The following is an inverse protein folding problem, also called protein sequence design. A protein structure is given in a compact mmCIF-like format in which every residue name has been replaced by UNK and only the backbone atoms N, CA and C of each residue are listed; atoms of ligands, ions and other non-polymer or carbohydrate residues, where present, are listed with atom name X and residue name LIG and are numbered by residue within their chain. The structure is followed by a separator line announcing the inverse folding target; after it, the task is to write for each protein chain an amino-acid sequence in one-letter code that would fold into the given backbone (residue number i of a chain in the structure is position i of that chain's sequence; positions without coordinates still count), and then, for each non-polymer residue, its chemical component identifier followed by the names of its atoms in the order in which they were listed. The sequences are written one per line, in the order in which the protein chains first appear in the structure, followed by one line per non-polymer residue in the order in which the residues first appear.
data_IF_114731610019
#
_entry.id   IF_114731610019
#
_cell.length_a   1.000
_cell.length_b   1.000
_cell.length_c   1.000
_cell.angle_alpha   90.00
_cell.angle_beta   90.00
_cell.angle_gamma   90.00
#
_symmetry.space_group_name_H-M   'P 1'
#
loop_
_entity.id
_entity.type
_entity.pdbx_description
1 polymer ?
#
# COMPACT_ATOMS: atom_id res chain seq x y z
N UNK A 1 32.09 18.56 43.71
CA UNK A 1 31.27 17.67 43.13
C UNK A 1 29.63 17.77 42.93
N UNK A 2 29.08 17.45 41.46
CA UNK A 2 27.72 18.14 41.11
C UNK A 2 27.11 16.57 41.90
N UNK A 3 26.10 17.26 42.15
CA UNK A 3 25.22 16.25 43.11
C UNK A 3 24.90 15.35 42.58
N UNK A 4 24.22 13.61 42.70
CA UNK A 4 24.06 12.57 42.07
C UNK A 4 22.58 13.23 42.01
N UNK A 5 21.70 13.79 42.66
CA UNK A 5 20.72 14.02 42.50
C UNK A 5 20.15 14.98 41.35
N UNK A 6 20.94 15.80 40.49
CA UNK A 6 20.94 16.16 39.21
C UNK A 6 20.64 15.25 38.13
N UNK A 7 21.63 14.53 38.43
CA UNK A 7 22.22 13.25 37.28
C UNK A 7 20.86 12.30 37.17
N UNK A 8 20.50 12.17 38.42
CA UNK A 8 18.77 11.34 38.37
C UNK A 8 17.77 12.11 37.95
N UNK A 9 18.06 13.43 38.70
CA UNK A 9 16.38 14.44 37.52
C UNK A 9 16.71 14.13 35.94
N UNK A 10 17.80 14.33 35.71
CA UNK A 10 18.38 14.83 33.71
C UNK A 10 17.81 13.16 33.37
N UNK A 11 18.24 12.32 33.77
CA UNK A 11 17.96 11.25 33.25
C UNK A 11 16.26 10.71 33.44
N UNK A 12 15.65 11.36 34.33
CA UNK A 12 14.32 10.69 34.33
C UNK A 12 13.45 11.79 33.45
N UNK A 13 13.74 12.91 33.22
CA UNK A 13 13.58 13.91 32.25
C UNK A 13 13.73 13.30 30.45
N UNK A 14 14.62 12.80 30.32
CA UNK A 14 14.93 12.09 29.28
C UNK A 14 14.47 10.80 28.97
N UNK A 15 13.77 10.22 29.69
CA UNK A 15 13.28 9.16 30.06
C UNK A 15 11.69 9.47 29.89
N UNK A 16 11.28 10.35 30.18
CA UNK A 16 10.07 10.58 30.56
C UNK A 16 9.90 11.78 28.83
N UNK A 17 10.58 11.77 28.08
CA UNK A 17 10.83 12.73 26.88
C UNK A 17 10.71 11.51 25.71
N UNK A 18 11.40 10.52 26.11
CA UNK A 18 11.15 9.02 25.18
C UNK A 18 10.24 8.67 25.03
N UNK A 19 9.94 8.17 26.62
CA UNK A 19 8.43 7.47 26.86
C UNK A 19 7.43 8.16 25.73
N UNK A 20 7.05 9.72 25.98
CA UNK A 20 5.77 10.65 25.28
C UNK A 20 6.08 10.27 24.09
N UNK A 21 7.28 10.29 23.54
CA UNK A 21 7.46 10.31 22.04
C UNK A 21 6.97 8.70 21.01
N UNK A 22 7.36 7.95 21.65
CA UNK A 22 7.19 6.37 22.24
C UNK A 22 5.52 6.39 21.77
N UNK A 23 4.74 6.89 22.73
CA UNK A 23 4.10 6.93 22.48
C UNK A 23 3.21 7.56 21.40
N UNK A 24 3.71 8.42 21.18
CA UNK A 24 3.18 9.31 20.19
C UNK A 24 3.12 8.33 18.80
N UNK A 25 4.35 7.66 18.68
CA UNK A 25 4.44 6.78 17.15
C UNK A 25 3.53 5.81 17.49
N UNK A 26 3.89 5.08 18.67
CA UNK A 26 2.32 4.08 18.27
C UNK A 26 1.23 4.61 18.30
N UNK A 27 0.76 5.96 18.98
CA UNK A 27 -0.91 5.81 18.40
C UNK A 27 -0.84 6.58 17.31
N UNK A 28 0.55 7.40 16.27
CA UNK A 28 0.50 7.49 14.76
C UNK A 28 0.37 5.97 14.11
N UNK A 29 0.86 5.22 14.20
CA UNK A 29 1.06 3.95 13.75
C UNK A 29 0.08 3.51 14.16
N UNK A 30 -1.00 3.53 15.07
CA UNK A 30 -1.73 2.55 15.40
C UNK A 30 -2.80 2.81 14.49
N UNK A 31 -3.25 4.43 14.29
CA UNK A 31 -4.52 5.51 13.62
C UNK A 31 -3.75 4.51 12.00
N UNK A 32 -2.81 4.80 11.16
CA UNK A 32 -2.71 4.41 10.13
C UNK A 32 -2.87 3.05 9.93
N UNK A 33 -2.35 2.30 10.40
CA UNK A 33 -2.77 0.60 10.68
C UNK A 33 -4.37 0.27 10.29
N UNK A 34 -5.09 0.95 11.47
CA UNK A 34 -6.63 0.86 11.67
C UNK A 34 -6.95 1.49 10.63
N UNK A 35 -7.00 2.38 10.25
CA UNK A 35 -7.70 3.30 8.34
C UNK A 35 -7.27 1.83 7.45
N UNK A 36 -5.92 1.68 7.41
CA UNK A 36 -5.79 0.41 6.47
C UNK A 36 -6.26 -0.49 6.40
N UNK A 37 -6.26 -1.22 8.10
CA UNK A 37 -7.21 -2.22 7.99
C UNK A 37 -8.75 -2.52 7.83
N UNK A 38 -9.49 -1.33 8.35
CA UNK A 38 -10.84 -1.25 7.81
C UNK A 38 -10.97 -0.79 6.75
N UNK A 39 -10.34 -0.36 5.80
CA UNK A 39 -10.04 -0.50 4.37
C UNK A 39 -10.52 -1.66 3.98
N UNK A 40 -9.22 -2.57 4.62
CA UNK A 40 -8.83 -4.19 4.13
C UNK A 40 -10.35 -4.84 4.06
N UNK A 41 -10.67 -4.60 5.69
CA UNK A 41 -11.48 -5.39 6.19
C UNK A 41 -12.87 -5.77 5.74
N UNK A 42 -13.53 -4.02 5.06
CA UNK A 42 -14.25 -4.27 4.11
C UNK A 42 -14.82 -5.00 3.16
N UNK A 43 -13.54 -5.85 2.45
CA UNK A 43 -13.53 -6.31 0.98
C UNK A 43 -13.85 -7.43 1.07
N UNK A 44 -15.05 -8.04 0.83
CA UNK A 44 -16.07 -9.27 0.45
C UNK A 44 -15.45 -9.91 -0.87
N UNK A 45 -15.34 -11.10 -0.64
CA UNK A 45 -14.55 -11.92 -2.20
C UNK A 45 -16.29 -11.99 -2.85
N UNK A 46 -15.62 -11.71 -3.88
CA UNK A 46 -16.76 -11.47 -5.15
C UNK A 46 -16.54 -12.58 -6.73
N UNK A 47 -17.34 -13.18 -6.85
CA UNK A 47 -17.17 -13.82 -8.42
C UNK A 47 -16.98 -12.49 -9.40
N UNK A 48 -15.79 -12.60 -10.04
CA UNK A 48 -15.65 -11.41 -11.18
C UNK A 48 -15.23 -12.45 -12.44
N UNK A 49 -15.85 -11.60 -13.34
CA UNK A 49 -15.58 -12.14 -14.92
C UNK A 49 -15.57 -11.32 -15.50
N UNK A 50 -14.38 -11.18 -16.65
CA UNK A 50 -13.63 -10.31 -17.23
C UNK A 50 -14.68 -10.23 -18.60
N UNK A 51 -15.01 -8.30 -18.39
CA UNK A 51 -16.20 -8.36 -19.67
C UNK A 51 -15.10 -7.80 -20.95
N UNK A 52 -13.96 -6.82 -20.67
CA UNK A 52 -13.63 -5.98 -21.28
C UNK A 52 -11.85 -5.44 -20.59
N UNK A 53 -11.19 -5.81 -22.12
CA UNK A 53 -9.53 -5.59 -22.08
C UNK A 53 -9.01 -4.26 -23.08
N UNK A 54 -9.01 -2.89 -22.46
CA UNK A 54 -8.62 -1.62 -23.00
C UNK A 54 -7.42 -1.57 -22.69
N UNK A 55 -6.77 -0.86 -24.11
CA UNK A 55 -5.52 -0.30 -24.29
C UNK A 55 -5.27 0.75 -23.98
N UNK A 56 -4.96 1.72 -22.93
CA UNK A 56 -4.96 3.02 -22.90
C UNK A 56 -3.96 3.71 -23.27
N UNK A 57 -3.67 5.19 -22.84
CA UNK A 57 -2.07 5.58 -23.38
C UNK A 57 -0.93 4.77 -23.02
N UNK A 58 0.15 4.73 -23.18
CA UNK A 58 1.76 4.32 -22.53
C UNK A 58 1.94 5.26 -21.57
N UNK A 59 2.62 4.44 -20.73
CA UNK A 59 2.77 4.90 -19.30
C UNK A 59 4.32 4.33 -19.23
N UNK A 60 5.06 6.03 -18.73
CA UNK A 60 6.68 5.70 -18.56
C UNK A 60 6.85 4.94 -17.27
N UNK A 61 6.70 3.27 -17.24
CA UNK A 61 7.72 2.72 -16.18
C UNK A 61 9.17 2.73 -15.97
N UNK A 62 9.65 2.59 -15.42
CA UNK A 62 11.20 2.66 -14.72
C UNK A 62 11.28 1.30 -14.34
N UNK A 63 12.73 0.44 -15.47
CA UNK A 63 12.63 -0.87 -15.02
C UNK A 63 14.57 -0.64 -14.20
N UNK A 64 14.75 -1.52 -13.24
CA UNK A 64 16.28 -0.97 -12.99
C UNK A 64 16.55 -2.29 -12.37
N UNK A 65 17.43 -2.92 -13.47
CA UNK A 65 18.46 -4.00 -13.09
C UNK A 65 18.89 -3.88 -11.95
N UNK A 66 18.53 -5.05 -10.81
CA UNK A 66 19.54 -5.77 -10.13
C UNK A 66 20.35 -6.39 -10.19
N UNK A 67 21.73 -5.50 -9.82
CA UNK A 67 22.90 -6.28 -10.18
C UNK A 67 22.67 -7.23 -9.12
N UNK A 68 22.99 -8.78 -9.14
CA UNK A 68 23.83 -9.92 -8.67
C UNK A 68 25.11 -8.50 -7.63
N UNK A 69 24.54 -9.19 -6.23
CA UNK A 69 25.47 -8.51 -5.51
C UNK A 69 27.15 -8.80 -5.12
N UNK A 70 27.18 -9.68 -6.40
CA UNK A 70 29.03 -9.91 -6.83
C UNK A 70 29.97 -9.76 -7.91
N UNK A 71 28.93 -8.18 -8.39
CA UNK A 71 30.23 -7.43 -9.65
C UNK A 71 29.71 -5.70 -9.64
N UNK A 72 30.97 -5.28 -9.00
CA UNK A 72 31.30 -4.02 -9.30
C UNK A 72 30.48 -3.30 -9.04
N UNK A 73 31.14 -1.51 -8.43
CA UNK A 73 30.12 -0.67 -8.19
C UNK A 73 29.98 0.30 -9.45
N UNK A 74 29.60 -0.20 -10.87
CA UNK A 74 28.59 0.86 -11.55
C UNK A 74 27.36 0.54 -11.59
N UNK A 75 26.81 2.18 -11.00
CA UNK A 75 25.41 2.33 -10.76
C UNK A 75 24.85 1.03 -12.08
N UNK A 76 23.98 0.77 -11.98
CA UNK A 76 22.89 0.03 -12.40
C UNK A 76 21.97 1.26 -13.20
N UNK A 77 21.98 1.47 -14.54
CA UNK A 77 21.23 2.73 -14.90
C UNK A 77 19.85 1.84 -15.16
N UNK A 78 18.84 2.64 -13.61
CA UNK A 78 17.31 2.30 -14.22
C UNK A 78 17.32 3.18 -15.56
N UNK A 79 16.46 1.98 -16.39
CA UNK A 79 16.38 2.14 -18.07
C UNK A 79 14.24 2.64 -17.51
N UNK A 80 14.16 3.74 -18.65
CA UNK A 80 12.72 4.62 -18.81
C UNK A 80 12.12 3.53 -19.83
N UNK A 81 10.81 2.75 -19.74
CA UNK A 81 10.59 2.14 -20.52
C UNK A 81 9.58 2.52 -20.67
N UNK A 82 8.73 2.71 -22.26
CA UNK A 82 6.92 3.20 -22.25
C UNK A 82 6.29 1.52 -22.07
N UNK A 83 4.98 1.84 -21.25
CA UNK A 83 4.26 -0.23 -21.63
C UNK A 83 3.19 0.57 -21.77
N UNK A 84 2.77 -0.08 -22.46
CA UNK A 84 0.95 0.31 -22.85
C UNK A 84 -0.07 -0.03 -21.34
N UNK A 85 -0.93 0.72 -21.19
CA UNK A 85 -1.89 0.62 -19.90
C UNK A 85 -2.99 -0.18 -20.12
N UNK A 86 -2.99 -1.12 -19.21
CA UNK A 86 -4.12 -2.08 -19.82
C UNK A 86 -5.33 -1.73 -18.69
N UNK A 87 -6.83 -1.56 -18.93
CA UNK A 87 -7.63 -1.29 -18.39
C UNK A 87 -8.62 -2.53 -18.51
N UNK A 88 -8.72 -3.48 -17.06
CA UNK A 88 -9.23 -4.46 -17.51
C UNK A 88 -10.73 -4.06 -16.84
N UNK A 89 -11.55 -4.18 -17.43
CA UNK A 89 -13.27 -3.81 -17.24
C UNK A 89 -14.16 -5.44 -16.45
N UNK A 90 -14.27 -5.39 -15.07
CA UNK A 90 -15.04 -6.44 -14.70
C UNK A 90 -16.37 -6.53 -14.06
N UNK A 91 -17.27 -7.65 -14.80
CA UNK A 91 -18.42 -7.85 -14.01
C UNK A 91 -18.67 -8.66 -13.07
N UNK A 92 -19.03 -8.33 -11.49
CA UNK A 92 -19.57 -8.82 -10.58
C UNK A 92 -20.62 -9.62 -9.97
N UNK A 93 -21.26 -9.78 -9.22
CA UNK A 93 -22.60 -10.07 -8.51
C UNK A 93 -22.48 -9.66 -7.13
N UNK A 94 -23.30 -8.82 -6.29
CA UNK A 94 -23.42 -8.47 -4.74
C UNK A 94 -24.64 -8.55 -4.93
N UNK A 95 -24.91 -9.29 -3.88
CA UNK A 95 -26.90 -9.43 -3.69
C UNK A 95 -27.65 -9.74 -5.22
N UNK A 96 -27.16 -10.51 -5.48
CA UNK A 96 -28.56 -10.91 -6.96
C UNK A 96 -28.06 -10.11 -8.15
N UNK A 97 -27.47 -9.04 -7.73
CA UNK A 97 -27.28 -7.53 -8.84
C UNK A 97 -25.89 -7.62 -9.29
N UNK A 98 -26.03 -7.78 -11.08
CA UNK A 98 -24.69 -7.50 -11.72
C UNK A 98 -24.02 -6.31 -11.60
N UNK A 99 -23.13 -5.60 -11.67
CA UNK A 99 -22.66 -4.17 -11.45
C UNK A 99 -20.98 -4.43 -12.25
N UNK A 100 -20.75 -3.42 -12.59
CA UNK A 100 -19.50 -3.63 -13.45
C UNK A 100 -18.47 -2.22 -13.08
N UNK A 101 -17.29 -2.92 -12.66
CA UNK A 101 -16.39 -2.17 -12.64
C UNK A 101 -14.78 -1.85 -13.10
N UNK A 102 -13.83 -1.72 -12.90
CA UNK A 102 -12.56 -1.84 -13.03
C UNK A 102 -11.51 -2.31 -11.96
N UNK A 103 -10.79 -3.34 -13.11
CA UNK A 103 -9.99 -4.36 -12.22
C UNK A 103 -8.47 -3.37 -11.31
N UNK A 104 -8.51 -2.91 -10.42
CA UNK A 104 -7.42 -2.73 -9.93
C UNK A 104 -5.98 -3.24 -9.27
N UNK A 105 -5.13 -3.34 -9.87
CA UNK A 105 -3.75 -4.27 -9.07
C UNK A 105 -3.48 -4.71 -7.96
N UNK A 106 -3.50 -3.11 -7.01
CA UNK A 106 -3.34 -2.44 -5.89
C UNK A 106 -4.41 -2.39 -4.93
N UNK A 107 -4.87 -2.44 -3.87
CA UNK A 107 -5.41 -2.04 -2.66
C UNK A 107 -5.61 -0.65 -2.56
N UNK A 108 -4.16 0.13 -2.25
CA UNK A 108 -4.05 1.48 -2.79
C UNK A 108 -4.70 2.68 -3.62
N UNK A 109 -4.65 2.03 -4.65
CA UNK A 109 -5.56 2.69 -5.83
C UNK A 109 -7.42 2.12 -5.90
N UNK A 110 -7.29 1.08 -5.22
CA UNK A 110 -8.54 0.34 -5.07
C UNK A 110 -9.92 1.03 -3.58
N UNK A 111 -8.51 1.99 -2.77
CA UNK A 111 -9.16 2.96 -1.73
C UNK A 111 -9.42 4.02 -1.79
N UNK A 112 -10.44 4.35 -3.10
CA UNK A 112 -11.39 5.43 -3.41
C UNK A 112 -12.86 5.63 -3.01
N UNK A 113 -13.40 6.25 -3.02
CA UNK A 113 -14.91 6.78 -2.63
C UNK A 113 -15.67 5.97 -3.16
N UNK A 114 -15.62 5.12 -4.39
CA UNK A 114 -15.96 4.23 -5.39
C UNK A 114 -15.71 2.63 -5.72
N UNK A 115 -16.92 1.42 -5.31
CA UNK A 115 -16.73 0.47 -5.38
C UNK A 115 -15.66 0.29 -6.22
N UNK A 116 -14.72 -0.20 -6.12
CA UNK A 116 -13.28 -1.17 -6.71
C UNK A 116 -12.97 -2.37 -6.33
N UNK A 117 -12.45 -3.32 -7.21
CA UNK A 117 -12.11 -4.79 -7.15
C UNK A 117 -10.80 -4.52 -7.45
N UNK A 118 -10.54 -5.52 -6.15
CA UNK A 118 -8.86 -5.88 -6.12
C UNK A 118 -8.60 -6.90 -7.05
N UNK A 119 -7.69 -7.56 -7.61
CA UNK A 119 -7.28 -9.01 -8.10
C UNK A 119 -6.33 -9.76 -7.11
N UNK A 120 -7.17 -10.92 -6.67
CA UNK A 120 -6.22 -11.72 -6.16
C UNK A 120 -6.16 -12.70 -6.35
N UNK A 121 -5.02 -13.75 -6.15
CA UNK A 121 -5.06 -14.83 -7.07
C UNK A 121 -5.90 -16.04 -7.28
N UNK A 122 -6.85 -16.55 -8.01
CA UNK A 122 -7.91 -16.70 -8.31
C UNK A 122 -9.14 -16.22 -7.68
N UNK A 123 -9.05 -15.13 -7.66
CA UNK A 123 -10.60 -14.40 -7.39
C UNK A 123 -10.53 -12.87 -7.43
N UNK A 124 -11.55 -11.90 -6.72
CA UNK A 124 -11.43 -10.66 -6.64
C UNK A 124 -12.10 -10.39 -5.48
N UNK A 125 -11.43 -9.11 -4.88
CA UNK A 125 -12.21 -8.57 -3.65
C UNK A 125 -12.80 -7.31 -3.87
N UNK A 126 -13.76 -7.56 -3.57
CA UNK A 126 -14.31 -6.02 -3.60
C UNK A 126 -14.83 -5.49 -1.93
N UNK A 127 -14.41 -3.87 -2.53
CA UNK A 127 -14.33 -2.73 -1.35
C UNK A 127 -15.47 -1.51 -0.95
#
# INVERSE_FOLDING_TARGET
MPSESFRQRAWNCALLTITVICICIVVLCGVMIVREYSLASNYEPATCTITNITYMRDMICTFCESKDKTKEPGASACIQTKLPCIHIGVRYTISGTQREAQLHPDSLQAAGAYSQLLKLDGGCLLG
#
